data_IF_092440733477
#
_entry.id   IF_092440733477
#
_cell.length_a   1.000
_cell.length_b   1.000
_cell.length_c   1.000
_cell.angle_alpha   90.00
_cell.angle_beta   90.00
_cell.angle_gamma   90.00
#
_symmetry.space_group_name_H-M   'P 1'
#
loop_
_entity.id
_entity.type
_entity.pdbx_description
1 polymer ?
#
# COMPACT_ATOMS: atom_id res chain seq x y z
N UNK A 1 44.16 46.24 -42.31
CA UNK A 1 45.44 45.43 -41.74
C UNK A 1 44.78 45.47 -40.42
N UNK A 2 43.58 44.44 -40.19
CA UNK A 2 43.61 42.78 -39.60
C UNK A 2 44.68 43.45 -38.18
N UNK A 3 43.74 42.67 -36.86
CA UNK A 3 43.14 41.90 -36.32
C UNK A 3 42.04 42.62 -35.04
N UNK A 4 40.98 42.17 -35.10
CA UNK A 4 39.71 40.57 -34.69
C UNK A 4 39.76 41.18 -33.56
N UNK A 5 38.64 40.96 -33.04
CA UNK A 5 37.85 40.75 -31.61
C UNK A 5 37.99 39.98 -30.80
N UNK A 6 37.83 39.78 -29.39
CA UNK A 6 37.56 38.70 -28.39
C UNK A 6 36.24 39.53 -27.64
N UNK A 7 34.94 38.92 -27.60
CA UNK A 7 34.34 39.57 -26.53
C UNK A 7 34.10 38.60 -25.76
N UNK A 8 34.25 38.95 -24.58
CA UNK A 8 33.96 38.12 -23.21
C UNK A 8 32.77 37.93 -22.61
N UNK A 9 31.37 37.44 -23.11
CA UNK A 9 30.18 37.65 -22.08
C UNK A 9 30.42 36.95 -21.25
N UNK A 10 30.15 37.30 -20.11
CA UNK A 10 30.56 36.83 -18.87
C UNK A 10 28.78 35.95 -18.85
N UNK A 11 28.85 34.80 -19.35
CA UNK A 11 27.79 33.94 -18.66
C UNK A 11 27.79 33.44 -17.34
N UNK A 12 27.54 34.06 -16.28
CA UNK A 12 26.96 33.82 -15.35
C UNK A 12 26.31 31.95 -15.13
N UNK A 13 26.92 30.98 -15.16
CA UNK A 13 26.46 30.24 -14.99
C UNK A 13 25.83 30.06 -13.55
N UNK A 14 24.77 30.18 -13.48
CA UNK A 14 23.86 29.89 -12.37
C UNK A 14 23.60 28.44 -12.47
N UNK A 15 24.45 28.05 -11.72
CA UNK A 15 24.16 26.32 -11.44
C UNK A 15 22.77 25.86 -10.46
N UNK A 16 21.51 25.93 -11.39
CA UNK A 16 20.79 25.35 -10.83
C UNK A 16 21.23 23.78 -10.50
N UNK A 17 21.31 23.61 -9.22
CA UNK A 17 21.09 22.83 -8.67
C UNK A 17 19.82 22.02 -8.81
N UNK A 18 19.75 21.07 -9.61
CA UNK A 18 17.95 20.46 -10.08
C UNK A 18 18.74 19.03 -9.07
N UNK A 19 17.66 19.55 -8.05
CA UNK A 19 17.42 18.86 -7.00
C UNK A 19 16.95 17.52 -7.46
N UNK A 20 17.08 16.28 -7.97
CA UNK A 20 15.95 15.49 -8.37
C UNK A 20 15.85 15.21 -6.88
N UNK A 21 14.46 15.75 -6.61
CA UNK A 21 13.87 15.39 -5.49
C UNK A 21 13.21 13.97 -6.01
N UNK A 22 13.81 12.63 -5.68
CA UNK A 22 12.92 11.80 -6.32
C UNK A 22 11.84 11.26 -5.26
N UNK A 23 10.75 12.01 -5.54
CA UNK A 23 9.51 12.28 -4.86
C UNK A 23 9.07 11.13 -4.77
N UNK A 24 9.40 10.37 -2.96
CA UNK A 24 8.77 9.01 -2.32
C UNK A 24 7.41 9.62 -2.68
N UNK A 25 6.53 8.18 -3.02
CA UNK A 25 5.38 8.57 -3.39
C UNK A 25 5.09 8.39 -1.56
N UNK A 26 4.08 9.02 -1.82
CA UNK A 26 3.21 9.44 -0.79
C UNK A 26 1.65 8.60 -0.96
N UNK A 27 1.50 7.69 0.41
CA UNK A 27 0.55 6.87 0.43
C UNK A 27 -0.79 7.14 1.51
N UNK A 28 -2.05 7.25 1.08
CA UNK A 28 -3.00 7.15 2.34
C UNK A 28 -3.42 5.52 2.18
N UNK A 29 -3.21 5.39 3.72
CA UNK A 29 -3.39 4.24 4.31
C UNK A 29 -4.48 3.91 5.05
N UNK A 30 -5.48 2.82 4.67
CA UNK A 30 -6.22 2.68 5.39
C UNK A 30 -6.17 1.23 6.18
N UNK A 31 -5.94 0.80 7.43
CA UNK A 31 -5.66 -0.62 8.11
C UNK A 31 -6.81 -0.54 8.70
N UNK A 32 -7.67 -2.28 8.27
CA UNK A 32 -8.39 -2.98 8.47
C UNK A 32 -8.73 -3.95 9.79
N UNK A 33 -9.31 -3.58 10.35
CA UNK A 33 -9.54 -4.74 11.43
C UNK A 33 -10.53 -5.26 11.93
N UNK A 34 -10.90 -6.94 12.69
CA UNK A 34 -12.01 -7.38 13.10
C UNK A 34 -12.67 -6.88 13.90
N UNK A 35 -11.84 -6.20 14.86
CA UNK A 35 -12.22 -5.81 15.92
C UNK A 35 -12.53 -4.21 16.35
N UNK A 36 -13.50 -3.50 16.96
CA UNK A 36 -13.63 -1.74 17.30
C UNK A 36 -12.59 -1.65 18.15
N UNK A 37 -11.47 -2.40 18.41
CA UNK A 37 -10.54 -1.77 19.20
C UNK A 37 -9.48 -1.36 18.19
N UNK A 38 -9.02 -2.07 17.00
CA UNK A 38 -8.28 -1.26 15.78
C UNK A 38 -6.78 -1.74 16.92
N UNK A 39 -6.37 -2.22 17.78
CA UNK A 39 -4.73 -2.57 18.17
C UNK A 39 -4.84 -3.94 18.31
N UNK A 40 -4.92 -5.16 17.15
CA UNK A 40 -4.69 -6.36 17.37
C UNK A 40 -3.61 -6.30 15.61
N UNK A 41 -3.77 -7.41 15.23
CA UNK A 41 -2.90 -8.12 13.68
C UNK A 41 -4.68 -7.37 13.40
N UNK A 42 -3.78 -6.06 12.11
CA UNK A 42 -5.12 -6.15 11.21
C UNK A 42 -4.86 -7.13 10.09
N UNK A 43 -6.09 -7.34 10.19
CA UNK A 43 -6.20 -8.66 7.92
C UNK A 43 -5.75 -7.70 7.26
N UNK A 44 -5.74 -6.16 6.71
CA UNK A 44 -5.89 -5.83 5.84
C UNK A 44 -4.97 -4.08 6.02
N UNK A 45 -4.16 -4.31 4.92
CA UNK A 45 -3.94 -2.66 4.46
C UNK A 45 -3.80 -2.22 3.36
N UNK A 46 -4.55 -1.36 3.06
CA UNK A 46 -4.36 -0.82 1.35
C UNK A 46 -3.83 0.86 1.51
N UNK A 47 -2.87 0.69 0.56
CA UNK A 47 -2.15 2.14 -0.02
C UNK A 47 -2.44 2.17 -1.11
N UNK A 48 -2.80 3.32 -1.07
CA UNK A 48 -3.26 4.49 -2.35
C UNK A 48 -2.66 5.82 -2.57
N UNK A 49 -1.94 5.68 -3.97
CA UNK A 49 -0.78 7.47 -4.06
C UNK A 49 -1.99 8.37 -3.73
N UNK A 50 -1.38 9.53 -2.64
CA UNK A 50 -2.24 10.16 -2.10
C UNK A 50 -0.97 11.27 -1.66
N UNK A 51 -0.26 12.76 -2.86
CA UNK A 51 0.05 13.59 -2.38
C UNK A 51 -0.31 14.50 -1.76
N UNK A 52 -1.39 14.44 -1.19
CA UNK A 52 -2.22 15.51 -0.08
C UNK A 52 -2.60 14.93 0.88
N UNK A 53 -2.11 13.23 1.20
CA UNK A 53 -2.48 12.59 2.51
C UNK A 53 -1.95 13.71 3.59
N UNK A 54 -3.07 14.02 4.70
CA UNK A 54 -3.14 14.58 6.13
C UNK A 54 -3.63 13.77 7.22
N UNK A 55 -2.96 13.36 7.79
CA UNK A 55 -3.24 12.31 8.93
C UNK A 55 -4.96 13.12 9.35
N UNK A 56 -5.96 12.50 10.27
CA UNK A 56 -6.79 13.25 10.54
C UNK A 56 -6.33 13.77 11.86
N UNK A 57 -6.89 15.17 12.34
CA UNK A 57 -6.23 15.49 14.08
C UNK A 57 -6.81 15.54 14.86
N UNK A 58 -8.14 14.67 14.54
CA UNK A 58 -9.39 14.51 15.85
C UNK A 58 -8.76 13.27 16.18
N UNK A 59 -8.74 13.44 17.54
CA UNK A 59 -8.28 12.14 18.20
C UNK A 59 -9.59 10.94 18.92
N UNK A 60 -10.84 11.69 18.02
CA UNK A 60 -12.43 11.37 18.22
C UNK A 60 -12.40 10.11 17.56
N UNK A 61 -12.15 8.76 17.47
CA UNK A 61 -11.97 7.68 17.05
C UNK A 61 -11.80 7.50 15.78
N UNK A 62 -10.18 7.34 15.86
CA UNK A 62 -9.81 6.22 14.61
C UNK A 62 -10.27 5.12 14.23
N UNK A 63 -10.68 4.61 14.85
CA UNK A 63 -11.02 3.58 14.95
C UNK A 63 -12.84 3.56 14.23
N UNK A 64 -12.95 3.76 13.06
CA UNK A 64 -14.32 3.87 12.51
C UNK A 64 -14.70 2.44 11.97
N UNK A 65 -16.33 2.36 12.08
CA UNK A 65 -16.64 0.90 11.51
C UNK A 65 -16.70 1.33 9.71
N UNK A 66 -16.58 0.20 9.23
CA UNK A 66 -16.61 0.41 7.86
C UNK A 66 -17.65 -0.70 6.89
N UNK A 67 -18.22 -1.35 8.05
CA UNK A 67 -19.24 -2.52 7.96
C UNK A 67 -18.88 -4.02 8.10
N UNK A 68 -19.75 -4.38 8.13
CA UNK A 68 -19.32 -5.66 7.81
C UNK A 68 -18.74 -6.64 9.25
N UNK A 69 -18.58 -5.49 10.32
CA UNK A 69 -18.42 -5.60 11.32
C UNK A 69 -16.77 -5.37 10.94
N UNK A 70 -16.03 -4.91 10.40
CA UNK A 70 -14.88 -4.14 10.23
C UNK A 70 -14.31 -2.67 10.71
N UNK A 71 -13.51 -2.28 11.21
CA UNK A 71 -13.28 -1.28 11.61
C UNK A 71 -11.63 -0.71 10.72
N UNK A 72 -11.83 0.21 10.80
CA UNK A 72 -10.20 1.00 10.11
C UNK A 72 -9.95 2.20 10.95
N UNK A 73 -8.56 2.10 10.47
CA UNK A 73 -7.56 3.54 11.03
C UNK A 73 -7.53 4.03 9.67
N UNK A 74 -7.74 5.09 9.41
CA UNK A 74 -6.87 6.23 8.22
C UNK A 74 -5.03 6.81 8.41
N UNK A 75 -4.35 6.46 7.72
CA UNK A 75 -2.73 7.34 8.14
C UNK A 75 -2.15 6.96 6.42
N UNK A 76 -0.98 8.02 6.67
CA UNK A 76 -0.28 8.47 5.60
C UNK A 76 0.86 7.88 5.87
N UNK A 77 1.93 7.43 4.86
CA UNK A 77 3.28 7.02 4.57
C UNK A 77 3.72 7.00 3.21
N UNK A 78 5.28 7.01 3.64
CA UNK A 78 5.99 6.96 1.94
C UNK A 78 6.71 6.00 1.87
N UNK A 79 7.00 5.08 2.87
CA UNK A 79 7.49 3.49 3.25
C UNK A 79 6.29 2.81 3.75
N UNK A 80 5.75 2.06 2.60
CA UNK A 80 4.90 1.28 3.09
C UNK A 80 5.12 0.04 3.47
N UNK A 81 6.44 -0.29 2.77
CA UNK A 81 7.41 -1.87 3.43
C UNK A 81 7.40 -2.05 5.20
N UNK A 82 7.94 -0.55 5.29
CA UNK A 82 7.94 -1.03 6.95
C UNK A 82 6.99 -0.14 7.64
N UNK A 83 6.20 -0.01 6.95
CA UNK A 83 4.16 0.43 7.24
C UNK A 83 3.28 -0.76 7.66
N UNK A 84 4.07 -1.77 7.02
CA UNK A 84 3.50 -3.30 6.67
C UNK A 84 3.96 -4.15 7.82
N UNK A 85 5.40 -3.94 7.70
CA UNK A 85 6.27 -4.82 8.65
C UNK A 85 5.82 -4.26 10.04
N UNK A 86 5.81 -3.11 10.69
CA UNK A 86 5.51 -2.23 11.72
C UNK A 86 4.11 -3.16 12.25
N UNK A 87 2.86 -2.94 11.19
CA UNK A 87 1.66 -3.53 11.26
C UNK A 87 1.45 -4.80 11.80
N UNK A 88 1.71 -5.66 10.91
CA UNK A 88 1.93 -6.98 11.08
C UNK A 88 2.99 -7.71 12.31
N UNK A 89 4.03 -7.02 12.74
CA UNK A 89 5.05 -7.12 13.65
C UNK A 89 5.62 -8.74 12.88
N UNK A 90 6.82 -9.20 13.85
CA UNK A 90 7.75 -10.20 13.53
C UNK A 90 6.96 -11.43 13.18
N UNK A 91 5.94 -11.78 14.25
CA UNK A 91 5.51 -13.02 14.43
C UNK A 91 4.59 -13.23 13.33
N UNK A 92 3.66 -12.06 12.77
CA UNK A 92 2.33 -12.56 12.00
C UNK A 92 2.80 -12.44 10.11
N UNK A 93 2.55 -13.86 9.66
CA UNK A 93 3.17 -13.90 8.36
C UNK A 93 1.77 -12.86 7.63
N UNK A 94 2.53 -11.92 6.45
CA UNK A 94 1.43 -11.02 5.45
C UNK A 94 2.09 -11.55 3.94
N UNK A 95 1.25 -11.54 3.26
CA UNK A 95 1.66 -11.10 1.95
C UNK A 95 1.00 -9.61 1.15
N UNK A 96 2.67 -8.86 0.34
CA UNK A 96 2.44 -7.84 -0.32
C UNK A 96 1.86 -8.47 -1.64
N UNK A 97 0.48 -6.96 -2.16
CA UNK A 97 0.52 -7.49 -3.72
C UNK A 97 0.77 -5.57 -3.87
N UNK A 98 1.28 -5.69 -5.22
CA UNK A 98 1.59 -4.39 -6.10
C UNK A 98 1.24 -4.57 -7.11
N UNK A 99 0.30 -3.04 -7.04
CA UNK A 99 0.15 -2.91 -8.60
C UNK A 99 0.54 -1.90 -9.56
N UNK A 100 1.20 -2.20 -10.48
CA UNK A 100 2.53 -0.70 -11.01
C UNK A 100 1.59 -0.42 -12.35
N UNK A 101 1.59 0.78 -12.17
CA UNK A 101 1.30 1.47 -13.59
C UNK A 101 1.36 0.98 -14.64
N UNK A 102 0.28 0.90 -15.88
CA UNK A 102 0.52 0.50 -17.07
C UNK A 102 1.90 1.30 -18.14
N UNK A 103 1.82 2.40 -17.89
CA UNK A 103 3.15 3.23 -18.54
C UNK A 103 4.66 3.32 -17.71
N UNK A 104 4.59 2.04 -16.52
CA UNK A 104 5.96 2.07 -16.34
C UNK A 104 6.06 1.20 -14.76
N UNK A 105 6.98 0.41 -14.65
CA UNK A 105 7.36 -0.49 -12.87
C UNK A 105 7.40 0.48 -12.07
N UNK A 106 7.86 1.71 -12.50
CA UNK A 106 9.06 2.69 -11.81
C UNK A 106 7.94 3.79 -10.33
N UNK A 107 7.11 3.55 -11.16
CA UNK A 107 5.86 4.20 -10.06
C UNK A 107 4.81 2.95 -9.45
N UNK A 108 4.92 2.69 -7.93
CA UNK A 108 3.31 2.11 -7.67
C UNK A 108 2.72 2.85 -7.48
N UNK A 109 1.85 2.20 -8.19
CA UNK A 109 -0.33 2.47 -8.10
C UNK A 109 -0.82 2.00 -6.51
N UNK A 110 -1.64 1.15 -6.70
CA UNK A 110 -2.27 0.73 -5.42
C UNK A 110 -1.21 -0.55 -4.86
N UNK A 111 -1.20 -0.59 -3.35
CA UNK A 111 -0.57 -1.27 -2.68
C UNK A 111 -1.60 -2.00 -1.27
N UNK A 112 -1.58 -3.58 -1.18
CA UNK A 112 -2.18 -4.20 -0.50
C UNK A 112 -1.55 -5.01 0.28
N UNK A 113 -1.45 -5.21 1.28
CA UNK A 113 -1.01 -6.32 2.44
C UNK A 113 -2.11 -6.95 2.91
N UNK A 114 -2.22 -8.28 2.67
CA UNK A 114 -2.78 -9.53 3.58
C UNK A 114 -2.44 -10.09 4.67
N UNK A 115 -3.07 -10.55 5.62
CA UNK A 115 -2.65 -11.43 6.55
C UNK A 115 -2.69 -13.16 5.94
N UNK A 116 -1.49 -13.64 6.06
CA UNK A 116 -0.94 -14.63 5.67
C UNK A 116 -1.06 -15.92 6.85
N UNK A 117 -1.76 -15.95 7.68
CA UNK A 117 -2.34 -16.67 8.84
C UNK A 117 -3.06 -17.78 8.13
N UNK A 118 -3.36 -18.27 6.87
CA UNK A 118 -4.44 -19.01 6.73
C UNK A 118 -6.23 -18.78 7.03
N UNK A 119 -6.74 -18.14 7.49
CA UNK A 119 -7.40 -17.84 8.03
C UNK A 119 -8.62 -17.14 6.80
N UNK A 120 -10.17 -17.01 6.98
CA UNK A 120 -10.65 -16.21 5.77
C UNK A 120 -10.96 -15.07 7.09
N UNK A 121 -10.44 -14.18 6.00
CA UNK A 121 -10.91 -12.77 6.13
C UNK A 121 -11.59 -11.71 5.42
N UNK A 122 -12.67 -11.18 5.88
CA UNK A 122 -13.62 -9.94 5.35
C UNK A 122 -13.05 -9.13 4.48
N UNK A 123 -13.24 -8.73 3.42
CA UNK A 123 -13.18 -7.47 2.40
C UNK A 123 -13.95 -6.32 3.05
N UNK A 124 -13.52 -5.11 2.85
CA UNK A 124 -14.23 -4.20 3.69
C UNK A 124 -15.04 -3.38 2.19
N UNK A 125 -14.51 -3.80 0.90
CA UNK A 125 -14.89 -3.25 -0.28
C UNK A 125 -15.54 -4.12 -0.91
N UNK A 126 -17.35 -3.72 -0.60
CA UNK A 126 -17.98 -4.82 -1.21
C UNK A 126 -18.90 -4.17 -2.61
N UNK A 127 -18.33 -3.28 -3.54
CA UNK A 127 -18.33 -2.94 -4.48
C UNK A 127 -17.66 -3.75 -5.68
N UNK A 128 -16.41 -4.31 -4.93
CA UNK A 128 -15.38 -5.09 -5.92
C UNK A 128 -15.76 -6.28 -6.18
N UNK A 129 -17.18 -6.99 -5.43
CA UNK A 129 -18.06 -7.97 -5.42
C UNK A 129 -17.40 -9.28 -5.15
N UNK A 130 -16.59 -8.88 -4.01
CA UNK A 130 -15.78 -10.31 -3.41
C UNK A 130 -16.20 -9.61 -2.02
N UNK A 131 -16.32 -10.74 -0.90
CA UNK A 131 -16.95 -10.75 0.14
C UNK A 131 -15.52 -11.15 1.32
N UNK A 132 -14.72 -12.03 1.13
CA UNK A 132 -13.78 -12.45 1.58
C UNK A 132 -12.45 -12.62 0.95
N UNK A 133 -11.08 -13.10 1.54
CA UNK A 133 -10.18 -13.35 0.88
C UNK A 133 -9.43 -14.55 1.92
N UNK A 134 -8.46 -15.37 1.86
CA UNK A 134 -7.58 -16.03 2.20
C UNK A 134 -6.14 -16.20 1.68
N UNK A 135 -4.87 -15.34 2.61
CA UNK A 135 -3.85 -15.65 2.24
C UNK A 135 -2.88 -16.62 3.40
N UNK A 136 -2.19 -17.69 2.34
CA UNK A 136 -0.94 -18.42 3.13
C UNK A 136 0.19 -18.35 2.93
N UNK A 137 1.16 -18.95 3.36
CA UNK A 137 2.23 -19.51 3.22
C UNK A 137 2.66 -20.65 3.60
N UNK A 138 2.70 -21.43 2.41
CA UNK A 138 2.81 -22.50 2.30
C UNK A 138 4.39 -23.19 2.82
N UNK A 139 4.51 -24.67 3.37
CA UNK A 139 6.00 -24.53 4.00
C UNK A 139 7.01 -24.59 3.13
N UNK A 140 6.69 -24.96 1.89
CA UNK A 140 8.03 -24.55 0.70
C UNK A 140 8.32 -23.23 0.51
N UNK A 141 7.57 -21.88 0.49
CA UNK A 141 7.27 -20.87 0.45
C UNK A 141 6.75 -20.21 -0.41
N UNK A 142 5.80 -20.74 -0.96
CA UNK A 142 4.84 -20.51 -1.81
C UNK A 142 3.56 -19.66 -1.20
N UNK A 143 2.99 -18.68 -2.06
CA UNK A 143 1.92 -17.84 -1.25
C UNK A 143 0.86 -18.02 -2.24
N UNK A 144 0.33 -18.78 -1.34
CA UNK A 144 -1.40 -18.84 -2.09
C UNK A 144 -2.28 -18.23 -1.42
N UNK A 145 -3.37 -17.22 -2.66
CA UNK A 145 -4.07 -16.43 -2.42
C UNK A 145 -5.65 -16.99 -2.94
N UNK A 146 -6.21 -16.12 -2.26
CA UNK A 146 -7.63 -16.70 -2.82
C UNK A 146 -8.85 -15.46 -2.67
N UNK A 147 -9.58 -14.95 -3.61
CA UNK A 147 -10.69 -13.90 -3.18
C UNK A 147 -11.73 -14.93 -3.48
N UNK A 148 -12.93 -14.44 -2.54
CA UNK A 148 -14.22 -15.10 -2.64
C UNK A 148 -15.24 -14.36 -2.93
N UNK A 149 -16.33 -14.48 -3.45
CA UNK A 149 -17.54 -13.76 -3.59
C UNK A 149 -18.41 -13.93 -2.05
N UNK A 150 -18.62 -14.63 -1.15
CA UNK A 150 -19.01 -14.46 -0.41
C UNK A 150 -18.31 -14.55 0.98
N UNK A 151 -19.18 -14.25 1.96
CA UNK A 151 -17.99 -14.11 3.74
C UNK A 151 -17.62 -15.11 4.34
N UNK A 152 -17.81 -16.11 3.52
CA UNK A 152 -17.43 -17.45 4.53
C UNK A 152 -16.15 -18.08 3.70
N UNK A 153 -15.43 -17.86 2.95
CA UNK A 153 -14.93 -18.49 1.96
C UNK A 153 -15.16 -19.65 1.24
N UNK A 154 -15.99 -19.64 0.98
CA UNK A 154 -16.98 -21.07 0.08
C UNK A 154 -16.95 -21.05 -1.08
N UNK A 155 -17.17 -19.88 -1.79
CA UNK A 155 -17.15 -19.35 -3.15
C UNK A 155 -16.13 -18.58 -3.82
N UNK A 156 -14.97 -19.63 -3.98
CA UNK A 156 -13.78 -18.85 -4.24
C UNK A 156 -13.66 -18.68 -5.92
N UNK A 157 -12.78 -17.38 -5.99
CA UNK A 157 -12.17 -16.93 -7.77
C UNK A 157 -11.09 -16.73 -7.54
N UNK A 158 -10.60 -17.75 -8.41
CA UNK A 158 -8.72 -18.22 -9.02
C UNK A 158 -8.24 -17.89 -7.50
N UNK A 159 -7.38 -19.42 -7.67
CA UNK A 159 -5.96 -19.36 -6.88
C UNK A 159 -4.99 -18.47 -7.93
N UNK A 160 -4.59 -17.56 -6.89
CA UNK A 160 -3.08 -17.33 -7.65
C UNK A 160 -2.03 -17.59 -7.07
N UNK A 161 -1.66 -18.39 -7.34
CA UNK A 161 -0.06 -19.05 -6.64
C UNK A 161 0.84 -18.16 -7.42
N UNK A 162 1.44 -16.99 -6.31
CA UNK A 162 2.63 -16.20 -6.89
C UNK A 162 3.76 -16.87 -6.53
N UNK A 163 4.80 -17.79 -7.13
CA UNK A 163 6.03 -17.73 -7.38
C UNK A 163 6.61 -16.17 -7.48
N UNK A 164 7.70 -16.31 -6.37
CA UNK A 164 8.89 -15.62 -6.99
C UNK A 164 9.93 -15.64 -7.73
#
# INVERSE_FOLDING_TARGET
MNFLEIWIGVVLAVTWKLVTVNGETTFSVTTVYEDNTCTGVPSLLTFAPDAGCQVPTDNQDQCQSTGNSLFAVSSCTTDYEGFVATAFGDTNPYMIHRYYSATGCNNVGYVYAYSADGYCHMYPDTSSGFGSFRARIDVNGAIGFVWFLDLACTNGKGVRILHE
#
